data_IF_240626907109
#
_entry.id   IF_240626907109
#
_cell.length_a   1.000
_cell.length_b   1.000
_cell.length_c   1.000
_cell.angle_alpha   90.00
_cell.angle_beta   90.00
_cell.angle_gamma   90.00
#
_symmetry.space_group_name_H-M   'P 1'
#
loop_
_entity.id
_entity.type
_entity.pdbx_description
1 polymer ?
#
# COMPACT_ATOMS: atom_id res chain seq x y z
N UNK A 1 1.31 -13.19 2.08
CA UNK A 1 0.74 -12.92 3.48
C UNK A 1 0.59 -11.35 3.34
N UNK A 2 -0.79 -11.11 3.91
CA UNK A 2 -1.45 -10.26 3.67
C UNK A 2 -1.73 -9.68 5.13
N UNK A 3 -1.62 -8.47 5.79
CA UNK A 3 -1.88 -8.36 7.17
C UNK A 3 -2.43 -6.61 7.13
N UNK A 4 -3.28 -5.93 8.11
CA UNK A 4 -3.49 -4.95 8.06
C UNK A 4 -3.50 -4.86 9.58
N UNK A 5 -2.45 -3.78 10.13
CA UNK A 5 -2.53 -3.49 11.14
C UNK A 5 -3.10 -1.94 11.49
N UNK A 6 -3.74 -2.02 12.45
CA UNK A 6 -4.78 -1.13 12.83
C UNK A 6 -4.69 0.59 12.19
N UNK A 7 -5.60 1.14 12.31
CA UNK A 7 -6.22 1.93 10.81
C UNK A 7 -4.63 2.72 10.14
N UNK A 8 -3.82 1.29 9.50
CA UNK A 8 -5.06 0.26 8.64
C UNK A 8 -3.86 0.06 7.31
N UNK A 9 -2.35 -0.08 7.63
CA UNK A 9 -1.76 0.11 6.37
C UNK A 9 -1.60 -1.55 5.78
N UNK A 10 -2.24 -1.90 4.67
CA UNK A 10 -1.67 -2.85 3.76
C UNK A 10 -0.61 -3.19 3.28
N UNK A 11 0.44 -4.39 3.33
CA UNK A 11 1.69 -4.81 3.58
C UNK A 11 1.45 -5.91 2.18
N UNK A 12 2.12 -5.93 1.01
CA UNK A 12 1.96 -6.66 -0.08
C UNK A 12 3.33 -7.67 0.33
N UNK A 13 3.76 -8.61 0.77
CA UNK A 13 4.87 -9.21 1.42
C UNK A 13 5.69 -10.71 0.28
N UNK A 14 4.45 -10.40 -0.88
CA UNK A 14 4.81 -11.75 -1.33
C UNK A 14 3.74 -11.72 -3.04
N UNK A 15 4.71 -12.31 -4.07
CA UNK A 15 4.24 -11.99 -5.89
C UNK A 15 2.77 -12.93 -6.05
N UNK A 16 2.24 -13.40 -4.90
CA UNK A 16 1.24 -14.42 -5.48
C UNK A 16 0.18 -13.53 -6.27
N UNK A 17 -0.71 -14.42 -7.23
CA UNK A 17 -1.34 -13.51 -8.46
C UNK A 17 -2.83 -12.69 -7.82
N UNK A 18 -3.48 -13.72 -6.53
CA UNK A 18 -4.16 -12.64 -5.81
C UNK A 18 -4.02 -11.70 -5.19
N UNK A 19 -3.50 -11.60 -5.21
CA UNK A 19 -2.11 -10.22 -4.41
C UNK A 19 -1.70 -9.23 -5.42
N UNK A 20 -1.15 -9.30 -6.46
CA UNK A 20 -0.94 -8.59 -7.56
C UNK A 20 -2.19 -7.86 -8.56
N UNK A 21 -2.92 -8.78 -8.39
CA UNK A 21 -4.00 -8.80 -9.40
C UNK A 21 -5.31 -7.61 -8.59
N UNK A 22 -4.99 -7.58 -7.11
CA UNK A 22 -6.27 -6.44 -6.33
C UNK A 22 -6.47 -5.23 -6.89
N UNK A 23 -7.88 -4.88 -6.87
CA UNK A 23 -8.01 -3.28 -7.60
C UNK A 23 -7.94 -2.88 -6.19
N UNK A 24 -6.98 -1.21 -6.14
CA UNK A 24 -7.27 -0.41 -5.09
C UNK A 24 -8.54 0.04 -5.06
N UNK A 25 -9.10 0.35 -5.66
CA UNK A 25 -10.66 1.01 -5.61
C UNK A 25 -11.77 -0.02 -4.90
N UNK A 26 -11.14 -1.14 -4.81
CA UNK A 26 -12.26 -2.05 -3.96
C UNK A 26 -12.07 -2.43 -2.47
N UNK A 27 -11.04 -2.07 -1.80
CA UNK A 27 -10.26 -0.98 -0.98
C UNK A 27 -10.33 -0.03 -0.11
N UNK A 28 -11.07 0.87 -1.08
CA UNK A 28 -11.00 2.47 -0.64
C UNK A 28 -11.80 2.56 0.36
N UNK A 29 -12.83 2.30 0.96
CA UNK A 29 -13.75 2.59 1.70
C UNK A 29 -12.73 2.05 3.33
N UNK A 30 -11.61 1.82 3.03
CA UNK A 30 -10.96 1.59 3.99
C UNK A 30 -10.32 3.02 4.86
N UNK A 31 -10.53 3.48 5.82
CA UNK A 31 -9.95 4.58 6.61
C UNK A 31 -8.35 4.60 6.26
N UNK A 32 -7.65 3.90 6.00
CA UNK A 32 -6.08 3.96 5.59
C UNK A 32 -5.77 3.84 4.40
N UNK A 33 -5.15 4.70 3.58
CA UNK A 33 -4.71 4.78 2.21
C UNK A 33 -3.20 4.47 1.84
N UNK A 34 -2.38 3.78 2.84
CA UNK A 34 -0.89 3.36 2.48
C UNK A 34 -0.79 1.93 2.25
N UNK A 35 -0.25 1.37 0.97
CA UNK A 35 0.42 0.16 0.53
C UNK A 35 1.48 -0.11 0.39
N UNK A 36 2.19 -0.74 1.06
CA UNK A 36 3.83 -1.19 1.25
C UNK A 36 4.02 -2.41 0.38
N UNK A 37 4.53 -2.29 -0.69
CA UNK A 37 4.36 -3.21 -1.82
C UNK A 37 5.89 -3.65 -1.71
N UNK A 38 6.36 -4.85 -0.62
CA UNK A 38 7.83 -5.44 -0.39
C UNK A 38 8.51 -6.14 -1.85
N UNK A 39 7.52 -6.20 -2.33
CA UNK A 39 8.27 -7.28 -3.64
C UNK A 39 8.03 -6.47 -5.10
N UNK A 40 7.98 -5.60 -4.98
CA UNK A 40 7.53 -4.54 -6.50
C UNK A 40 7.24 -5.03 -7.29
N UNK A 41 5.82 -5.79 -7.24
CA UNK A 41 5.02 -6.43 -8.03
C UNK A 41 3.11 -5.84 -8.42
N UNK A 42 3.32 -4.92 -7.65
CA UNK A 42 2.21 -3.60 -8.03
C UNK A 42 2.57 -2.98 -8.72
N UNK A 43 1.22 -2.27 -9.83
CA UNK A 43 1.22 -1.00 -10.10
C UNK A 43 1.26 0.53 -9.64
N UNK A 44 1.80 0.91 -9.58
CA UNK A 44 2.39 2.35 -8.79
C UNK A 44 1.23 3.72 -9.08
N UNK A 45 1.06 3.42 -10.54
CA UNK A 45 0.26 4.33 -10.91
C UNK A 45 -1.25 4.17 -10.70
N UNK A 46 -1.41 2.81 -10.90
CA UNK A 46 -2.93 2.15 -10.63
C UNK A 46 -3.32 2.66 -9.18
N UNK A 47 -2.23 2.36 -8.17
CA UNK A 47 -2.45 2.26 -6.56
C UNK A 47 -2.80 4.27 -6.53
N UNK A 48 -1.54 5.01 -6.72
CA UNK A 48 -1.75 6.48 -6.57
C UNK A 48 -3.23 7.14 -7.31
N UNK A 49 -3.51 6.57 -8.68
CA UNK A 49 -4.27 6.82 -9.26
C UNK A 49 -6.29 7.06 -8.02
N UNK A 50 -6.19 6.05 -7.17
CA UNK A 50 -7.12 6.18 -6.23
C UNK A 50 -6.83 6.31 -4.89
N UNK A 51 -5.61 7.23 -4.80
CA UNK A 51 -5.68 7.94 -3.32
C UNK A 51 -4.44 7.09 -2.74
N UNK A 52 -4.27 6.14 -3.08
CA UNK A 52 -3.28 5.29 -2.17
C UNK A 52 -2.02 6.15 -2.30
N UNK A 53 -1.35 5.90 -0.81
CA UNK A 53 0.30 6.18 -0.89
C UNK A 53 0.40 5.22 -0.76
N UNK A 54 1.44 4.63 -2.35
CA UNK A 54 2.02 3.74 -2.49
C UNK A 54 3.86 3.51 -2.17
N UNK A 55 4.09 2.95 -1.01
CA UNK A 55 5.60 2.24 -0.82
C UNK A 55 6.03 1.46 -1.08
N UNK A 56 7.76 1.62 -1.28
CA UNK A 56 8.21 0.68 -1.54
C UNK A 56 9.35 -0.12 -0.25
N UNK A 57 9.89 -0.91 0.02
CA UNK A 57 11.02 -1.48 -0.11
C UNK A 57 12.32 -0.38 -0.54
N UNK A 58 13.45 0.59 0.13
CA UNK A 58 14.56 0.47 -0.18
C UNK A 58 14.63 2.17 -0.78
N UNK A 59 12.97 2.39 -0.85
CA UNK A 59 12.46 3.90 -1.56
C UNK A 59 11.53 4.53 -0.40
N UNK A 60 11.82 4.16 0.85
CA UNK A 60 10.95 5.30 2.07
C UNK A 60 11.23 5.99 2.08
N UNK A 61 10.00 7.09 1.91
CA UNK A 61 10.34 8.51 2.15
C UNK A 61 10.07 8.45 3.53
N UNK A 62 10.71 9.51 4.26
CA UNK A 62 10.77 9.47 5.83
C UNK A 62 9.43 10.08 5.61
N UNK A 63 8.59 9.67 6.54
CA UNK A 63 6.94 10.14 6.95
C UNK A 63 7.73 11.42 8.28
N UNK A 64 8.12 12.82 8.10
CA UNK A 64 8.67 13.64 9.35
C UNK A 64 6.37 13.91 9.36
N UNK A 65 6.26 13.39 10.75
CA UNK A 65 5.62 13.46 11.34
C UNK A 65 6.03 15.00 12.03
N UNK A 66 5.12 16.05 11.47
CA UNK A 66 5.37 17.20 11.54
C UNK A 66 4.33 17.29 13.02
N UNK A 67 5.12 17.25 14.38
CA UNK A 67 4.61 17.70 15.54
C UNK A 67 4.42 18.88 15.69
N UNK A 68 2.89 19.01 16.15
CA UNK A 68 2.15 20.32 16.57
C UNK A 68 2.28 20.85 18.07
#
# INVERSE_FOLDING_TARGET
MLALAGDGVLIVATDWPRYTALDPASLADSTTRTVIDARRCLDPTRWRAVGWDHQQLGDFRHHTVQEA
#
